data_IF_504904067482
#
_entry.id   IF_504904067482
#
_cell.length_a   1.000
_cell.length_b   1.000
_cell.length_c   1.000
_cell.angle_alpha   90.00
_cell.angle_beta   90.00
_cell.angle_gamma   90.00
#
_symmetry.space_group_name_H-M   'P 1'
#
loop_
_entity.id
_entity.type
_entity.pdbx_description
1 polymer ?
#
# COMPACT_ATOMS: atom_id res chain seq x y z
N UNK A 1 5.55 11.48 -7.49
CA UNK A 1 6.41 11.07 -6.19
C UNK A 1 6.16 10.09 -6.00
N UNK A 2 6.92 9.39 -5.31
CA UNK A 2 6.94 8.40 -4.39
C UNK A 2 6.56 8.74 -2.70
N UNK A 3 5.48 7.42 -1.92
CA UNK A 3 5.35 8.02 -0.74
C UNK A 3 6.02 6.78 -0.15
N UNK A 4 7.07 7.58 1.20
CA UNK A 4 7.76 6.65 2.15
C UNK A 4 7.03 7.19 3.68
N UNK A 5 7.09 6.39 4.80
CA UNK A 5 6.88 6.26 5.81
C UNK A 5 7.48 5.48 6.59
N UNK A 6 8.47 6.02 7.61
CA UNK A 6 9.02 5.14 8.49
C UNK A 6 9.79 4.16 7.87
N UNK A 7 10.32 4.41 6.74
CA UNK A 7 11.59 3.59 6.09
C UNK A 7 10.85 2.84 5.10
N UNK A 8 9.58 2.58 5.26
CA UNK A 8 8.17 1.53 4.52
C UNK A 8 7.75 2.83 3.30
N UNK A 9 8.01 2.06 1.49
CA UNK A 9 7.60 2.61 0.34
C UNK A 9 6.29 2.16 0.26
N UNK A 10 5.34 3.33 -0.16
CA UNK A 10 4.13 2.63 -0.50
C UNK A 10 4.14 2.09 -2.19
N UNK A 11 3.48 0.99 -2.27
CA UNK A 11 3.24 -0.04 -3.66
C UNK A 11 1.87 0.33 -4.24
N UNK A 12 1.50 0.20 -5.45
CA UNK A 12 0.11 -0.10 -5.78
C UNK A 12 0.64 -1.16 -6.91
N UNK A 13 -0.64 -2.19 -7.18
CA UNK A 13 -0.74 -3.05 -8.22
C UNK A 13 -2.24 -3.21 -8.47
N UNK A 14 -2.37 -3.90 -9.75
CA UNK A 14 -3.85 -4.06 -9.75
C UNK A 14 -3.99 -5.35 -9.87
N UNK A 15 -5.10 -6.54 -9.16
CA UNK A 15 -5.19 -7.60 -8.99
C UNK A 15 -6.59 -8.35 -9.10
N UNK A 16 -6.85 -8.97 -9.57
CA UNK A 16 -7.86 -10.24 -9.87
C UNK A 16 -8.34 -10.71 -8.42
N UNK A 17 -9.56 -10.04 -7.93
CA UNK A 17 -10.13 -11.00 -7.07
C UNK A 17 -10.66 -12.63 -7.04
N UNK A 18 -10.87 -13.27 -6.61
CA UNK A 18 -11.73 -14.07 -5.95
C UNK A 18 -13.26 -13.62 -7.06
N UNK A 19 -14.03 -14.37 -7.58
CA UNK A 19 -15.02 -13.55 -8.60
C UNK A 19 -15.21 -13.05 -9.79
N UNK A 20 -13.59 -12.33 -9.94
CA UNK A 20 -13.70 -11.49 -11.51
C UNK A 20 -13.47 -10.07 -11.17
N UNK A 21 -13.46 -9.65 -10.29
CA UNK A 21 -13.48 -8.33 -9.74
C UNK A 21 -12.23 -7.99 -9.67
N UNK A 22 -11.51 -6.92 -11.06
CA UNK A 22 -10.54 -5.98 -10.56
C UNK A 22 -10.16 -5.30 -9.39
N UNK A 23 -9.39 -5.01 -8.86
CA UNK A 23 -8.93 -3.88 -7.83
C UNK A 23 -7.63 -3.59 -7.76
N UNK A 24 -7.17 -2.46 -8.14
CA UNK A 24 -6.35 -1.97 -7.67
C UNK A 24 -5.71 -2.28 -5.46
N UNK A 25 -4.75 -2.34 -5.30
CA UNK A 25 -4.72 -2.73 -3.88
C UNK A 25 -3.03 -1.60 -3.61
N UNK A 26 -3.48 -1.49 -2.43
CA UNK A 26 -2.33 -0.66 -1.73
C UNK A 26 -1.68 -0.86 -0.76
N UNK A 27 0.07 -1.26 -0.94
CA UNK A 27 0.63 -1.89 0.44
C UNK A 27 2.05 -1.36 0.82
N UNK A 28 2.39 -1.73 2.03
CA UNK A 28 3.85 -0.95 2.30
C UNK A 28 4.99 -2.09 2.30
N UNK A 29 5.96 -1.83 1.64
CA UNK A 29 7.42 -2.55 1.92
C UNK A 29 8.19 -1.88 2.33
N UNK A 30 9.21 -2.85 3.09
CA UNK A 30 10.76 -1.82 3.28
C UNK A 30 11.89 -2.43 2.21
N UNK A 31 11.42 -3.53 1.59
CA UNK A 31 12.42 -4.00 0.41
C UNK A 31 11.30 -3.07 -1.01
N UNK A 32 12.40 -3.55 -1.92
CA UNK A 32 11.89 -3.72 -3.45
C UNK A 32 10.84 -5.25 -3.91
N UNK A 33 9.75 -4.86 -4.04
CA UNK A 33 8.29 -5.92 -4.07
C UNK A 33 8.66 -7.18 -5.27
N UNK A 34 8.40 -8.13 -4.90
CA UNK A 34 8.32 -8.91 -6.57
C UNK A 34 7.33 -8.47 -7.45
N UNK A 35 6.57 -7.43 -6.99
CA UNK A 35 5.30 -6.51 -8.05
C UNK A 35 4.12 -5.96 -7.66
N UNK A 36 4.13 -4.77 -8.38
CA UNK A 36 3.69 -3.58 -8.15
C UNK A 36 4.66 -2.40 -8.27
N UNK A 37 4.06 -1.48 -7.80
CA UNK A 37 4.77 0.24 -8.83
C UNK A 37 4.81 0.92 -7.48
N UNK A 38 5.94 1.55 -7.38
CA UNK A 38 5.97 2.58 -6.18
C UNK A 38 5.13 3.46 -6.98
N UNK A 39 3.92 4.52 -5.35
CA UNK A 39 3.50 5.49 -5.54
C UNK A 39 3.05 6.72 -4.58
N UNK A 40 2.43 7.43 -5.23
CA UNK A 40 2.28 8.49 -3.82
C UNK A 40 0.86 8.10 -2.82
N UNK A 41 0.38 8.61 -2.25
CA UNK A 41 -0.33 8.43 -1.35
C UNK A 41 -1.63 8.52 -1.70
N UNK A 42 -2.89 8.09 -2.24
CA UNK A 42 -4.72 8.73 -2.34
C UNK A 42 -4.63 9.81 -1.31
N UNK A 43 -5.47 10.82 -1.80
CA UNK A 43 -5.84 12.05 -1.00
C UNK A 43 -6.76 11.50 0.41
N UNK A 44 -7.65 10.63 -0.01
CA UNK A 44 -8.64 10.19 0.65
C UNK A 44 -8.24 8.98 1.68
N UNK A 45 -6.77 8.86 1.77
CA UNK A 45 -6.56 7.97 3.20
C UNK A 45 -5.11 8.46 3.99
N UNK A 46 -5.52 8.37 5.24
CA UNK A 46 -4.32 7.79 6.32
C UNK A 46 -3.43 7.03 6.44
N UNK A 47 -2.29 7.16 6.88
CA UNK A 47 -1.69 5.62 6.87
C UNK A 47 -2.10 5.52 8.75
N UNK A 48 -2.30 4.39 8.79
CA UNK A 48 -2.18 3.61 9.96
C UNK A 48 -0.84 2.57 10.48
N UNK A 49 -0.78 2.61 11.52
CA UNK A 49 0.60 1.60 12.13
C UNK A 49 -0.54 0.18 13.07
N UNK A 50 0.02 -0.82 12.39
CA UNK A 50 -0.73 -2.26 12.81
C UNK A 50 0.34 -2.14 14.50
N UNK A 51 -0.05 -1.54 15.46
CA UNK A 51 0.59 -1.77 17.00
C UNK A 51 1.10 -3.33 16.99
N UNK A 52 0.84 -4.28 16.26
CA UNK A 52 1.48 -5.89 16.79
C UNK A 52 2.72 -6.13 16.20
N UNK A 53 2.80 -5.55 14.89
CA UNK A 53 3.85 -5.62 13.72
C UNK A 53 4.63 -4.38 13.27
N UNK A 54 4.13 -3.38 13.79
CA UNK A 54 4.44 -2.22 13.01
C UNK A 54 4.50 -2.00 11.77
N UNK A 55 3.89 -2.57 10.82
CA UNK A 55 3.19 -2.68 9.46
C UNK A 55 2.54 -1.49 9.65
N UNK A 56 2.62 -0.36 8.27
CA UNK A 56 2.12 0.38 8.10
C UNK A 56 1.12 -0.08 6.90
N UNK A 57 -0.28 0.72 7.01
CA UNK A 57 -1.52 0.51 6.32
C UNK A 57 -2.52 2.05 5.72
N UNK A 58 -2.82 1.98 4.53
CA UNK A 58 -3.48 3.21 4.45
C UNK A 58 -4.96 2.65 5.06
N UNK A 59 -5.71 3.10 5.43
CA UNK A 59 -7.04 3.90 6.14
C UNK A 59 -7.55 4.74 5.65
N UNK A 60 -9.26 4.18 4.97
CA UNK A 60 -9.58 5.26 4.22
C UNK A 60 -10.15 6.38 5.28
N UNK A 61 -9.80 7.60 4.80
CA UNK A 61 -10.79 8.93 6.23
C UNK A 61 -12.04 8.54 6.24
#
# INVERSE_FOLDING_TARGET
MTYTYEGWTLYTRDVELKGGRNQTIYFFSKRSPKSGNPCDKPSNYEVGVNKRTGLPYLKKK
#
